data_IF_274476466296
#
_entry.id   IF_274476466296
#
_cell.length_a   1.000
_cell.length_b   1.000
_cell.length_c   1.000
_cell.angle_alpha   90.00
_cell.angle_beta   90.00
_cell.angle_gamma   90.00
#
_symmetry.space_group_name_H-M   'P 1'
#
loop_
_entity.id
_entity.type
_entity.pdbx_description
1 polymer ?
#
# COMPACT_ATOMS: atom_id res chain seq x y z
N UNK A 1 -2.55 4.41 20.15
CA UNK A 1 -1.43 4.35 19.92
C UNK A 1 -1.35 3.27 19.17
N UNK A 2 -0.97 2.30 18.07
CA UNK A 2 -0.77 1.21 17.40
C UNK A 2 0.68 0.78 17.05
N UNK A 3 0.53 -0.44 17.48
CA UNK A 3 1.93 -0.65 16.62
C UNK A 3 1.77 -1.13 14.86
N UNK A 4 2.64 -0.43 14.08
CA UNK A 4 2.24 -0.75 12.39
C UNK A 4 3.64 -1.32 12.41
N UNK A 5 3.46 -2.46 11.23
CA UNK A 5 4.44 -2.98 10.59
C UNK A 5 4.19 -2.59 9.11
N UNK A 6 5.27 -1.82 8.72
CA UNK A 6 5.52 -1.36 7.44
C UNK A 6 6.64 -2.09 6.51
N UNK A 7 6.18 -3.05 5.31
CA UNK A 7 6.96 -3.83 4.51
C UNK A 7 6.89 -3.00 3.21
N UNK A 8 8.12 -2.67 2.93
CA UNK A 8 8.88 -1.79 2.39
C UNK A 8 9.31 0.07 2.67
N UNK A 9 9.31 -0.15 4.05
CA UNK A 9 9.30 1.05 4.90
C UNK A 9 10.41 2.13 4.29
N UNK A 10 11.14 1.45 3.45
CA UNK A 10 12.45 2.37 3.18
C UNK A 10 12.21 3.11 1.58
N UNK A 11 11.02 2.30 0.78
CA UNK A 11 10.69 2.83 -0.88
C UNK A 11 9.97 4.04 -0.40
N UNK A 12 9.87 4.57 -1.59
CA UNK A 12 8.96 6.35 -1.50
C UNK A 12 7.38 6.21 -1.14
N UNK A 13 6.60 5.63 -0.98
CA UNK A 13 5.53 5.16 -0.30
C UNK A 13 5.52 4.79 0.94
N UNK A 14 5.89 3.47 1.25
CA UNK A 14 6.41 3.17 2.37
C UNK A 14 7.36 4.36 3.50
N UNK A 15 8.30 5.02 2.77
CA UNK A 15 8.65 5.36 3.63
C UNK A 15 8.07 7.14 4.31
N UNK A 16 7.14 7.31 3.34
CA UNK A 16 5.93 8.58 4.05
C UNK A 16 5.19 7.96 5.04
N UNK A 17 4.92 6.51 5.08
CA UNK A 17 3.78 6.04 5.86
C UNK A 17 4.44 5.54 7.03
N UNK A 18 5.95 5.58 7.41
CA UNK A 18 6.74 5.34 8.03
C UNK A 18 6.89 6.56 8.82
N UNK A 19 6.93 8.07 8.63
CA UNK A 19 7.22 9.15 8.96
C UNK A 19 5.91 9.54 9.20
N UNK A 20 5.01 9.57 8.11
CA UNK A 20 3.51 10.04 9.07
C UNK A 20 2.86 9.69 10.44
N UNK A 21 3.37 8.08 10.46
CA UNK A 21 2.98 6.94 11.27
C UNK A 21 3.30 7.29 12.99
N UNK A 22 4.68 7.53 12.54
CA UNK A 22 6.24 8.08 13.93
C UNK A 22 5.83 8.96 13.87
N UNK A 23 5.16 10.58 13.08
CA UNK A 23 5.05 11.50 13.86
C UNK A 23 3.65 11.73 14.56
N UNK A 24 2.59 10.50 14.48
CA UNK A 24 1.24 10.58 15.17
C UNK A 24 1.80 9.89 16.53
N UNK A 25 2.90 9.44 16.76
CA UNK A 25 3.13 8.45 17.97
C UNK A 25 2.59 7.07 18.07
N UNK A 26 2.80 6.87 16.34
CA UNK A 26 2.44 4.78 16.69
C UNK A 26 3.45 4.41 17.09
N UNK A 27 3.87 2.98 17.03
CA UNK A 27 4.70 2.12 17.80
C UNK A 27 5.50 1.50 15.81
N UNK A 28 6.64 2.44 15.27
CA UNK A 28 6.27 1.48 13.66
C UNK A 28 7.68 0.97 13.70
N UNK A 29 7.62 -0.07 12.94
CA UNK A 29 8.17 -1.57 12.35
C UNK A 29 8.31 -1.16 11.08
N UNK A 30 9.52 -0.35 10.84
CA UNK A 30 9.72 -0.45 8.71
C UNK A 30 10.91 -1.41 8.84
N UNK A 31 10.16 -2.15 8.05
CA UNK A 31 10.77 -3.69 6.95
C UNK A 31 11.38 -3.70 5.95
N UNK A 32 12.77 -3.90 5.10
CA UNK A 32 13.11 -3.69 3.96
C UNK A 32 14.25 -4.00 4.00
N UNK A 33 14.65 -4.54 2.13
CA UNK A 33 16.15 -5.15 2.32
C UNK A 33 17.46 -4.05 2.67
N UNK A 34 17.15 -2.94 2.51
CA UNK A 34 18.35 -1.84 2.74
C UNK A 34 17.97 -0.75 3.91
N UNK A 35 18.71 -0.05 4.27
CA UNK A 35 18.73 0.76 5.41
C UNK A 35 18.19 2.24 5.17
N UNK A 36 16.91 3.14 5.29
CA UNK A 36 17.26 4.37 4.68
C UNK A 36 18.59 5.17 5.16
N UNK A 37 18.19 6.04 4.10
CA UNK A 37 18.90 7.23 3.81
C UNK A 37 18.90 8.12 5.30
N UNK A 38 17.47 8.31 5.09
CA UNK A 38 17.04 9.18 6.52
C UNK A 38 16.47 8.71 7.50
N UNK A 39 16.64 7.69 8.22
CA UNK A 39 15.99 7.41 9.52
C UNK A 39 15.01 8.25 10.91
N UNK A 40 14.23 8.06 10.74
CA UNK A 40 13.14 9.03 11.69
C UNK A 40 13.24 8.39 12.54
N UNK A 41 13.83 9.17 13.71
CA UNK A 41 13.84 8.94 15.12
C UNK A 41 12.46 8.22 15.95
N UNK A 42 12.71 7.07 16.55
CA UNK A 42 11.80 5.87 17.58
C UNK A 42 11.30 5.30 16.43
N UNK A 43 11.80 5.01 15.38
CA UNK A 43 11.27 4.08 14.44
C UNK A 43 12.11 3.03 14.55
N UNK A 44 11.56 1.38 14.77
CA UNK A 44 12.61 0.63 14.30
C UNK A 44 12.71 -0.20 13.35
N UNK A 45 14.18 -0.43 12.71
CA UNK A 45 13.84 -0.56 11.06
C UNK A 45 14.81 -1.70 11.46
N UNK A 46 13.82 -3.16 10.65
CA UNK A 46 14.55 -4.09 10.66
C UNK A 46 15.00 -4.77 9.05
N UNK A 47 15.74 -4.95 9.09
CA UNK A 47 16.71 -5.61 7.54
C UNK A 47 17.00 -6.73 7.47
N UNK A 48 15.89 -6.94 6.35
CA UNK A 48 15.77 -8.66 5.31
C UNK A 48 14.70 -8.58 4.67
N UNK A 49 14.49 -9.87 4.26
CA UNK A 49 13.08 -9.62 3.34
C UNK A 49 11.84 -9.96 4.43
N UNK A 50 11.01 -9.65 3.55
CA UNK A 50 9.71 -9.68 3.92
C UNK A 50 8.69 -11.19 5.26
N UNK A 51 9.31 -12.20 3.96
CA UNK A 51 9.14 -13.43 4.43
C UNK A 51 10.21 -14.00 5.49
N UNK A 52 10.95 -13.47 5.82
CA UNK A 52 11.86 -13.83 6.51
C UNK A 52 11.45 -13.00 7.87
N UNK A 53 11.38 -11.77 7.87
CA UNK A 53 10.80 -11.55 9.18
C UNK A 53 9.41 -10.61 9.73
N UNK A 54 8.64 -11.44 8.87
CA UNK A 54 7.08 -11.22 8.97
C UNK A 54 6.93 -12.21 9.87
N UNK A 55 7.29 -13.62 10.50
CA UNK A 55 7.21 -14.77 11.41
C UNK A 55 7.02 -13.84 12.66
N UNK A 56 8.18 -13.15 12.69
CA UNK A 56 8.60 -12.35 14.50
C UNK A 56 7.93 -10.80 14.29
N UNK A 57 7.40 -10.66 13.19
CA UNK A 57 7.26 -9.00 13.29
C UNK A 57 5.79 -8.58 13.44
N UNK A 58 4.52 -9.25 12.75
CA UNK A 58 3.47 -9.48 12.46
C UNK A 58 2.73 -9.25 13.73
N UNK A 59 3.28 -10.98 14.82
CA UNK A 59 2.62 -11.08 16.08
C UNK A 59 2.24 -10.00 16.66
N UNK A 60 1.67 -9.30 17.25
CA UNK A 60 1.33 -8.09 18.01
C UNK A 60 1.60 -7.08 17.73
N UNK A 61 1.07 -7.08 16.01
CA UNK A 61 1.04 -5.59 15.65
C UNK A 61 -0.62 -5.69 15.17
N UNK A 62 -1.06 -4.01 15.37
CA UNK A 62 -2.07 -3.64 15.03
C UNK A 62 -2.66 -3.77 13.64
N UNK A 63 -1.54 -3.14 12.74
CA UNK A 63 -1.66 -3.24 11.50
C UNK A 63 -0.54 -3.55 10.97
N UNK A 64 -0.65 -3.74 9.57
CA UNK A 64 0.12 -4.66 8.78
C UNK A 64 0.32 -3.86 7.58
N UNK A 65 1.18 -2.91 7.01
CA UNK A 65 1.07 -2.47 5.86
C UNK A 65 2.05 -2.79 4.97
N UNK A 66 1.64 -3.37 3.64
CA UNK A 66 2.62 -3.99 2.48
C UNK A 66 2.91 -2.87 1.15
N UNK A 67 3.99 -2.25 1.24
CA UNK A 67 4.23 -1.80 -0.07
C UNK A 67 5.53 -1.80 -0.48
N UNK A 68 5.41 -3.23 -0.77
CA UNK A 68 6.52 -4.08 -1.47
C UNK A 68 6.33 -3.29 -3.48
N UNK A 69 7.40 -3.41 -4.26
CA UNK A 69 7.24 -2.84 -5.39
C UNK A 69 7.87 -4.40 -6.39
N UNK A 70 7.21 -4.90 -7.58
CA UNK A 70 7.73 -5.89 -8.27
C UNK A 70 8.50 -5.53 -9.22
N UNK A 71 9.20 -4.82 -8.74
CA UNK A 71 11.00 -4.66 -9.36
C UNK A 71 12.16 -5.23 -8.88
N UNK A 72 12.93 -5.96 -10.06
CA UNK A 72 14.09 -6.62 -9.47
C UNK A 72 13.92 -8.18 -9.91
N UNK A 73 14.59 -8.42 -8.59
CA UNK A 73 14.46 -9.92 -7.61
C UNK A 73 12.79 -10.49 -6.85
N UNK A 74 12.00 -9.03 -7.04
CA UNK A 74 10.68 -9.31 -6.65
C UNK A 74 9.83 -9.81 -7.53
N UNK A 75 9.95 -9.28 -9.21
CA UNK A 75 9.26 -9.28 -9.71
C UNK A 75 8.31 -10.94 -10.15
N UNK A 76 7.52 -11.16 -10.32
CA UNK A 76 6.78 -12.36 -10.31
C UNK A 76 6.28 -12.93 -8.73
N UNK A 77 7.08 -12.15 -7.76
CA UNK A 77 6.34 -13.04 -6.54
C UNK A 77 5.56 -12.35 -5.54
N UNK A 78 5.34 -11.21 -5.78
CA UNK A 78 4.38 -10.29 -5.09
C UNK A 78 3.45 -11.09 -4.84
N UNK A 79 2.48 -12.14 -5.20
CA UNK A 79 1.17 -12.52 -5.41
C UNK A 79 1.28 -13.06 -3.97
N UNK A 80 2.51 -13.80 -4.03
CA UNK A 80 2.57 -15.09 -3.24
C UNK A 80 3.18 -13.98 -2.04
N UNK A 81 4.35 -13.48 -1.64
CA UNK A 81 4.73 -12.75 -0.37
C UNK A 81 3.34 -12.05 0.23
N UNK A 82 2.37 -11.05 -0.67
CA UNK A 82 1.29 -10.52 -0.33
C UNK A 82 0.10 -11.33 0.45
N UNK A 83 0.23 -12.95 -0.26
CA UNK A 83 -0.68 -13.85 0.24
C UNK A 83 -0.15 -13.85 1.48
N UNK A 84 0.84 -14.49 2.04
CA UNK A 84 1.36 -14.99 2.94
C UNK A 84 1.59 -14.01 4.48
N UNK A 85 1.52 -12.64 3.58
CA UNK A 85 1.64 -11.46 4.70
C UNK A 85 0.08 -10.94 5.14
N UNK A 86 -0.97 -11.58 4.04
CA UNK A 86 -2.26 -11.61 4.56
C UNK A 86 -2.48 -12.38 5.90
N UNK A 87 -2.17 -13.99 5.06
CA UNK A 87 -2.83 -15.19 6.24
C UNK A 87 -1.84 -15.09 7.66
N UNK A 88 -0.31 -14.11 7.42
CA UNK A 88 -0.15 -13.84 8.58
C UNK A 88 -0.54 -12.85 9.43
N UNK A 89 -1.12 -11.91 9.34
CA UNK A 89 -2.04 -10.99 9.21
C UNK A 89 -3.47 -11.20 9.90
N UNK A 90 -4.15 -12.08 9.22
CA UNK A 90 -5.49 -12.39 10.04
C UNK A 90 -5.33 -13.32 10.96
N UNK A 91 -4.29 -14.22 11.23
CA UNK A 91 -3.68 -14.98 12.17
C UNK A 91 -3.76 -14.17 13.34
N UNK A 92 -3.07 -13.29 13.15
CA UNK A 92 -2.75 -12.38 14.24
C UNK A 92 -3.43 -11.19 14.86
N UNK A 93 -4.75 -11.38 14.19
CA UNK A 93 -5.95 -10.50 14.30
C UNK A 93 -5.52 -8.65 14.07
N UNK A 94 -4.26 -8.96 12.81
CA UNK A 94 -3.96 -7.56 12.70
C UNK A 94 -4.85 -7.07 11.28
N UNK A 95 -5.12 -5.73 11.28
CA UNK A 95 -5.34 -5.29 9.90
C UNK A 95 -4.40 -5.54 9.16
N UNK A 96 -5.03 -5.45 7.67
CA UNK A 96 -3.85 -5.46 6.68
C UNK A 96 -4.31 -4.30 5.39
N UNK A 97 -3.48 -3.44 5.38
CA UNK A 97 -3.67 -2.44 4.14
C UNK A 97 -2.58 -2.96 3.46
N UNK A 98 -2.60 -3.01 1.81
CA UNK A 98 -1.91 -3.48 0.72
C UNK A 98 -2.09 -2.17 -0.55
N UNK A 99 -0.83 -1.53 -0.51
CA UNK A 99 -1.02 -0.54 -1.41
C UNK A 99 -0.64 -1.42 -2.73
N UNK A 100 -1.36 -1.06 -3.73
CA UNK A 100 -1.72 -1.26 -4.81
C UNK A 100 -1.11 -0.20 -5.79
N UNK A 101 -1.45 -0.55 -7.21
CA UNK A 101 -1.08 0.68 -8.54
C UNK A 101 -2.63 1.44 -8.70
N UNK A 102 -2.68 2.89 -9.51
CA UNK A 102 -3.42 3.19 -10.23
C UNK A 102 -4.16 2.21 -11.20
N UNK A 103 -3.87 1.57 -12.05
CA UNK A 103 -4.10 0.61 -13.33
C UNK A 103 -5.32 -0.33 -12.84
N UNK A 104 -5.40 -0.52 -11.19
CA UNK A 104 -6.55 -1.70 -10.62
C UNK A 104 -7.93 -0.87 -10.49
N UNK A 105 -7.58 0.33 -10.76
CA UNK A 105 -8.70 1.21 -10.83
C UNK A 105 -9.50 1.41 -11.92
N UNK A 106 -10.90 1.50 -11.87
CA UNK A 106 -11.78 1.83 -13.22
C UNK A 106 -11.90 3.19 -13.87
N UNK A 107 -11.74 3.32 -14.70
CA UNK A 107 -12.41 4.91 -15.07
C UNK A 107 -13.65 5.18 -14.90
N UNK A 108 -14.57 4.10 -14.42
CA UNK A 108 -16.27 4.48 -14.51
C UNK A 108 -16.66 3.22 -13.39
N UNK A 109 -17.64 3.15 -12.62
CA UNK A 109 -17.81 2.16 -12.13
C UNK A 109 -17.94 0.77 -12.96
N UNK A 110 -18.86 0.77 -14.17
CA UNK A 110 -18.64 -0.37 -15.12
C UNK A 110 -18.37 -0.55 -16.10
N UNK A 111 -17.14 -0.17 -15.72
CA UNK A 111 -15.81 -0.01 -16.59
C UNK A 111 -15.16 -0.99 -16.86
N UNK A 112 -14.04 -1.73 -17.57
CA UNK A 112 -13.04 -2.19 -17.69
C UNK A 112 -11.90 -1.84 -16.48
N UNK A 113 -11.09 -2.35 -15.64
CA UNK A 113 -10.14 -1.57 -14.52
C UNK A 113 -9.05 -1.23 -15.92
N UNK A 114 -8.13 0.12 -15.90
CA UNK A 114 -7.42 0.27 -16.62
C UNK A 114 -6.37 -0.43 -17.14
N UNK A 115 -5.83 -1.91 -15.95
CA UNK A 115 -5.38 -3.25 -16.09
C UNK A 115 -5.68 -4.03 -17.08
N UNK A 116 -6.88 -3.90 -17.39
CA UNK A 116 -7.47 -4.82 -18.75
C UNK A 116 -7.72 -3.76 -20.02
N UNK A 117 -6.87 -2.81 -20.03
CA UNK A 117 -6.92 -2.17 -21.45
C UNK A 117 -5.53 -2.14 -21.75
N UNK A 118 -4.99 -0.98 -22.94
CA UNK A 118 -3.55 -1.13 -23.35
C UNK A 118 -2.96 -0.98 -22.33
N UNK A 119 -1.60 -1.29 -22.12
CA UNK A 119 -0.57 -1.19 -21.19
C UNK A 119 0.65 -1.34 -21.94
N UNK A 120 1.61 -0.43 -22.30
CA UNK A 120 2.21 0.06 -22.69
C UNK A 120 3.41 -1.47 -21.65
N UNK A 121 4.55 -1.92 -23.23
CA UNK A 121 4.67 -2.84 -22.73
C UNK A 121 5.75 -3.14 -21.30
N UNK A 122 6.73 -1.72 -21.51
CA UNK A 122 7.42 -1.47 -20.43
C UNK A 122 6.89 -2.05 -19.46
N UNK A 123 5.98 -1.08 -18.80
CA UNK A 123 4.68 -1.49 -17.68
C UNK A 123 3.50 -2.88 -17.26
N UNK A 124 3.85 -3.51 -18.37
CA UNK A 124 2.96 -4.43 -18.32
C UNK A 124 3.16 -5.81 -17.58
N UNK A 125 4.61 -6.33 -17.22
CA UNK A 125 4.61 -7.21 -15.93
C UNK A 125 4.14 -6.38 -14.51
N UNK A 126 4.42 -5.22 -14.17
CA UNK A 126 4.15 -4.53 -13.27
C UNK A 126 2.77 -4.53 -13.00
N UNK A 127 1.79 -4.09 -14.21
CA UNK A 127 0.57 -3.78 -13.90
C UNK A 127 -0.09 -4.85 -13.54
N UNK A 128 -0.11 -5.90 -14.17
CA UNK A 128 -0.21 -7.66 -14.30
C UNK A 128 -0.09 -8.12 -12.72
N UNK A 129 1.32 -8.01 -12.31
CA UNK A 129 1.45 -8.51 -10.81
C UNK A 129 0.74 -7.61 -9.68
N UNK A 130 0.67 -6.59 -10.02
CA UNK A 130 -0.58 -5.59 -9.34
C UNK A 130 -1.71 -5.72 -9.24
N UNK A 131 -2.26 -6.13 -10.18
CA UNK A 131 -3.58 -6.37 -10.32
C UNK A 131 -4.00 -8.06 -9.91
N UNK A 132 -2.83 -8.48 -9.87
CA UNK A 132 -3.42 -10.28 -9.67
C UNK A 132 -2.94 -10.08 -7.94
N UNK A 133 -2.23 -8.96 -7.40
CA UNK A 133 -2.49 -9.13 -6.12
C UNK A 133 -3.60 -8.46 -5.11
N UNK A 134 -4.08 -7.73 -5.97
CA UNK A 134 -5.52 -7.02 -5.99
C UNK A 134 -6.51 -8.48 -6.04
N UNK A 135 -7.01 -9.06 -6.88
CA UNK A 135 -7.83 -10.26 -7.47
C UNK A 135 -7.43 -11.47 -6.21
N UNK A 136 -5.93 -11.63 -5.74
CA UNK A 136 -5.78 -12.50 -4.75
C UNK A 136 -5.95 -12.11 -3.43
N UNK A 137 -6.49 -10.81 -3.17
CA UNK A 137 -7.08 -10.44 -1.62
C UNK A 137 -8.99 -10.70 -2.03
N UNK A 138 -8.97 -10.05 -3.06
CA UNK A 138 -10.93 -10.33 -3.81
C UNK A 138 -11.34 -12.16 -3.21
N UNK A 139 -10.18 -12.54 -3.30
CA UNK A 139 -11.07 -14.20 -4.10
C UNK A 139 -10.25 -14.93 -2.99
N UNK A 140 -8.98 -14.94 -2.59
CA UNK A 140 -8.25 -15.70 -1.43
C UNK A 140 -7.67 -15.57 0.04
N UNK A 141 -8.34 -14.18 0.37
CA UNK A 141 -7.76 -13.63 1.52
C UNK A 141 -8.79 -14.45 2.88
N UNK A 142 -8.02 -14.55 3.68
CA UNK A 142 -9.02 -15.47 4.86
C UNK A 142 -10.22 -14.57 4.89
N UNK A 143 -11.07 -15.16 5.38
CA UNK A 143 -12.61 -14.72 5.70
C UNK A 143 -12.75 -13.84 6.72
N UNK A 144 -11.32 -13.84 7.76
CA UNK A 144 -11.61 -13.03 9.18
C UNK A 144 -10.72 -11.90 8.92
N UNK A 145 -9.86 -11.82 7.78
CA UNK A 145 -9.12 -11.09 7.67
C UNK A 145 -9.75 -9.19 7.33
N UNK A 146 -9.56 -8.50 7.72
CA UNK A 146 -10.09 -6.91 7.77
C UNK A 146 -8.38 -6.50 6.69
N UNK A 147 -8.93 -6.06 5.75
CA UNK A 147 -7.90 -5.24 4.36
C UNK A 147 -8.78 -4.48 3.71
N UNK A 148 -7.60 -3.46 3.81
CA UNK A 148 -7.79 -2.55 2.32
C UNK A 148 -7.23 -2.37 1.40
N UNK A 149 -7.36 -2.80 0.22
CA UNK A 149 -6.44 -2.92 -1.64
C UNK A 149 -6.40 -1.04 -1.51
N UNK A 150 -5.16 -0.20 -1.48
CA UNK A 150 -5.34 1.01 -1.68
C UNK A 150 -4.22 1.56 -2.66
N UNK A 151 -5.65 2.05 -3.74
CA UNK A 151 -4.83 2.70 -5.07
C UNK A 151 -4.47 3.90 -4.47
N UNK A 152 -2.82 4.27 -5.56
CA UNK A 152 -2.70 5.80 -5.56
C UNK A 152 -3.04 6.42 -7.25
N UNK A 153 -3.20 7.68 -7.32
CA UNK A 153 -3.80 7.85 -8.80
C UNK A 153 -2.53 8.44 -9.89
N UNK A 154 -2.81 8.71 -11.06
CA UNK A 154 -1.57 8.27 -11.75
C UNK A 154 -0.76 8.98 -11.86
N UNK A 155 -0.28 10.16 -11.24
CA UNK A 155 0.64 10.90 -10.98
C UNK A 155 1.45 10.68 -9.75
N UNK A 156 1.70 9.26 -9.45
CA UNK A 156 1.83 9.29 -8.10
C UNK A 156 3.81 8.78 -7.92
N UNK A 157 4.67 9.02 -7.45
CA UNK A 157 5.91 8.41 -7.03
C UNK A 157 7.05 9.23 -7.19
N UNK A 158 8.32 8.75 -6.84
CA UNK A 158 9.00 9.98 -6.58
C UNK A 158 9.65 10.68 -7.89
N UNK A 159 9.19 10.35 -9.29
CA UNK A 159 9.08 10.83 -10.18
C UNK A 159 7.75 12.24 -9.91
N UNK A 160 7.09 12.34 -9.13
CA UNK A 160 5.88 13.59 -9.15
C UNK A 160 5.95 13.29 -7.72
N UNK A 161 6.30 13.95 -6.92
CA UNK A 161 6.55 13.62 -5.26
C UNK A 161 5.39 14.79 -4.87
N UNK A 162 5.03 16.01 -5.95
CA UNK A 162 4.39 16.91 -4.90
C UNK A 162 4.23 17.13 -3.88
N UNK A 163 3.80 18.39 -3.33
CA UNK A 163 3.86 19.08 -2.35
C UNK A 163 2.49 18.94 -0.92
N UNK A 164 2.71 18.44 0.55
CA UNK A 164 1.69 18.31 1.38
C UNK A 164 1.23 19.18 1.40
N UNK A 165 -0.18 18.40 1.23
CA UNK A 165 -1.50 19.98 1.19
C UNK A 165 -2.32 20.00 2.45
N UNK A 166 -2.69 18.62 3.16
CA UNK A 166 -3.09 18.30 4.31
C UNK A 166 -4.46 17.85 3.77
N UNK A 167 -4.47 17.33 2.49
CA UNK A 167 -6.05 16.97 1.98
C UNK A 167 -6.07 15.71 0.79
N UNK A 168 -6.56 15.14 0.78
CA UNK A 168 -7.09 13.57 0.16
C UNK A 168 -8.28 14.17 -0.13
N UNK A 169 -8.93 12.97 -1.33
CA UNK A 169 -10.34 12.62 -1.50
C UNK A 169 -10.31 10.73 -1.56
N UNK A 170 -10.98 10.04 -1.36
CA UNK A 170 -11.35 8.96 -1.63
C UNK A 170 -12.77 8.31 -2.03
N UNK A 171 -12.49 7.43 -2.98
CA UNK A 171 -13.34 7.08 -4.13
C UNK A 171 -12.74 5.23 -3.84
N UNK A 172 -14.39 4.45 -3.85
CA UNK A 172 -14.08 3.01 -4.33
C UNK A 172 -12.89 2.50 -5.18
N UNK A 173 -13.67 1.74 -6.48
CA UNK A 173 -12.76 1.31 -7.44
C UNK A 173 -12.47 2.11 -8.42
N UNK A 174 -13.53 3.65 -8.54
CA UNK A 174 -13.02 4.68 -9.31
C UNK A 174 -12.38 5.32 -9.13
N UNK A 175 -11.60 5.14 -10.45
CA UNK A 175 -10.60 6.48 -10.46
C UNK A 175 -11.14 8.05 -10.03
N UNK A 176 -10.07 9.36 -9.22
CA UNK A 176 -10.41 10.34 -9.10
C UNK A 176 -10.04 10.86 -9.90
N UNK A 177 -10.60 11.30 -11.14
CA UNK A 177 -9.94 12.56 -12.53
C UNK A 177 -10.64 13.45 -12.17
N UNK A 178 -9.86 14.53 -12.55
CA UNK A 178 -9.87 15.76 -13.11
C UNK A 178 -10.58 16.40 -14.09
N UNK A 179 -10.61 17.45 -14.55
CA UNK A 179 -11.72 17.75 -16.52
C UNK A 179 -10.16 17.50 -17.07
N UNK A 180 -8.73 17.20 -16.72
CA UNK A 180 -8.14 17.01 -17.98
C UNK A 180 -7.75 15.22 -18.01
N UNK A 181 -8.96 14.56 -17.20
CA UNK A 181 -8.54 12.94 -17.31
C UNK A 181 -7.29 12.83 -16.26
N UNK A 182 -6.81 13.62 -15.54
CA UNK A 182 -5.24 13.60 -14.51
C UNK A 182 -5.87 13.27 -13.41
N UNK A 183 -5.01 12.90 -12.65
CA UNK A 183 -5.16 12.85 -10.37
C UNK A 183 -3.30 12.78 -10.48
N UNK A 184 -3.15 13.30 -9.28
CA UNK A 184 -2.01 13.62 -8.71
C UNK A 184 -2.76 13.31 -7.15
N UNK A 185 -1.44 12.99 -6.08
CA UNK A 185 -1.33 13.29 -4.94
C UNK A 185 0.31 12.86 -4.42
N UNK A 186 0.46 14.21 -3.61
CA UNK A 186 1.87 14.00 -2.44
C UNK A 186 2.09 12.81 -1.43
N UNK A 187 3.60 12.16 -1.73
CA UNK A 187 3.71 10.91 -0.80
C UNK A 187 3.15 10.77 0.55
N UNK A 188 3.46 12.35 0.96
CA UNK A 188 3.00 13.01 2.33
C UNK A 188 1.02 12.61 2.52
N UNK A 189 0.56 13.24 1.67
CA UNK A 189 -0.95 13.14 1.89
C UNK A 189 -1.53 11.34 1.43
N UNK A 190 -0.66 10.77 0.52
CA UNK A 190 -0.96 9.99 0.53
C UNK A 190 -0.85 8.50 1.65
N UNK A 191 0.09 8.67 2.35
CA UNK A 191 0.49 8.53 3.97
C UNK A 191 -0.54 8.78 4.77
N UNK A 192 -0.72 10.04 4.35
CA UNK A 192 -1.79 10.98 5.43
C UNK A 192 -3.24 9.82 5.52
N UNK A 193 -3.39 9.48 4.32
CA UNK A 193 -4.65 8.95 3.92
C UNK A 193 -4.62 7.24 4.69
N UNK A 194 -3.65 6.67 4.40
CA UNK A 194 -3.46 5.35 4.80
C UNK A 194 -3.41 4.97 6.38
N UNK A 195 -2.90 6.24 6.93
CA UNK A 195 -3.13 6.39 8.39
C UNK A 195 -3.91 6.83 8.93
N UNK A 196 -4.77 7.47 8.58
CA UNK A 196 -5.67 7.63 8.64
C UNK A 196 -6.78 6.37 8.82
N UNK A 197 -6.94 5.48 7.82
CA UNK A 197 -7.79 4.44 7.81
C UNK A 197 -7.06 3.19 8.45
N UNK A 198 -5.60 3.36 9.14
CA UNK A 198 -5.58 2.35 10.32
C UNK A 198 -5.83 3.43 11.65
N UNK A 199 -5.91 4.31 11.78
CA UNK A 199 -6.53 4.84 12.96
C UNK A 199 -8.02 5.20 13.04
N UNK A 200 -8.50 4.94 11.89
CA UNK A 200 -10.13 5.19 12.25
C UNK A 200 -10.13 4.27 10.71
N UNK A 201 -11.05 2.89 11.23
CA UNK A 201 -11.40 2.19 9.86
C UNK A 201 -12.67 2.17 9.28
N UNK A 202 -12.64 2.75 8.05
CA UNK A 202 -13.70 3.08 7.49
C UNK A 202 -14.18 2.14 6.43
N UNK A 203 -12.99 1.70 6.31
CA UNK A 203 -13.12 0.32 4.86
C UNK A 203 -12.91 -0.70 5.14
N UNK A 204 -13.53 -1.77 5.55
CA UNK A 204 -13.56 -3.28 5.12
C UNK A 204 -13.63 -4.30 4.40
N UNK A 205 -12.28 -5.00 4.16
CA UNK A 205 -12.47 -5.70 2.69
C UNK A 205 -12.48 -4.86 0.98
N UNK A 206 -12.21 -4.14 1.18
CA UNK A 206 -12.55 -3.27 0.24
C UNK A 206 -11.25 -2.61 -0.80
N UNK A 207 -11.57 -2.22 -1.84
CA UNK A 207 -10.81 -1.77 -3.01
C UNK A 207 -10.64 -0.40 -2.87
N UNK A 208 -9.98 0.79 -2.70
CA UNK A 208 -10.24 2.28 -2.84
C UNK A 208 -9.20 2.81 -3.34
N UNK A 209 -9.58 3.88 -3.63
CA UNK A 209 -8.64 4.78 -4.52
C UNK A 209 -8.41 6.10 -3.90
N UNK A 210 -7.22 6.69 -3.90
CA UNK A 210 -6.89 7.97 -3.08
C UNK A 210 -6.13 9.00 -3.52
N UNK A 211 -6.39 10.16 -4.01
CA UNK A 211 -6.19 11.20 -4.74
C UNK A 211 -6.48 12.80 -4.08
N UNK A 212 -5.38 13.58 -4.44
CA UNK A 212 -5.70 15.17 -4.02
C UNK A 212 -6.95 15.39 -4.48
#
# INVERSE_FOLDING_TARGET
MSTIVVFGGTGYTGGHIVREAASRGHQVISVSRTRPNDPVAGVRYEIGSAEQLAPELIPGADAVVATLSPRGDMAGRLVQIYGDLAVQAATAGARYLQVGGFSSLRPAADAPRFAEGDIPVDFRGEVLEGEATRAMLVDTAPADLDWVFVSPPQAYGSFAPGERTGRYRISGEVALLDEANSSSISGADFAMAIVDEVENPRHHRAHIGVAA
#
